data_IF_176151318102
#
_entry.id   IF_176151318102
#
_cell.length_a   1.000
_cell.length_b   1.000
_cell.length_c   1.000
_cell.angle_alpha   90.00
_cell.angle_beta   90.00
_cell.angle_gamma   90.00
#
_symmetry.space_group_name_H-M   'P 1'
#
loop_
_entity.id
_entity.type
_entity.pdbx_description
1 polymer ?
#
# COMPACT_ATOMS: atom_id res chain seq x y z
N UNK A 1 7.31 8.60 -11.00
CA UNK A 1 7.81 8.28 -9.90
C UNK A 1 7.46 9.26 -8.50
N UNK A 2 6.89 8.75 -7.38
CA UNK A 2 6.15 9.91 -6.49
C UNK A 2 7.03 10.86 -5.49
N UNK A 3 7.47 11.64 -6.44
CA UNK A 3 8.60 12.50 -5.84
C UNK A 3 8.30 12.83 -4.49
N UNK A 4 6.71 13.13 -3.92
CA UNK A 4 6.44 13.28 -2.52
C UNK A 4 6.89 12.21 -1.56
N UNK A 5 6.85 11.01 -2.25
CA UNK A 5 7.63 9.87 -1.31
C UNK A 5 9.02 9.82 -0.99
N UNK A 6 9.65 10.08 -2.21
CA UNK A 6 10.87 10.37 -2.12
C UNK A 6 11.66 11.87 -1.25
N UNK A 7 11.17 12.54 -1.47
CA UNK A 7 11.24 14.13 -0.37
C UNK A 7 10.83 13.71 0.89
N UNK A 8 9.63 13.30 1.34
CA UNK A 8 9.65 12.99 2.56
C UNK A 8 10.29 11.92 3.30
N UNK A 9 10.78 11.20 2.57
CA UNK A 9 12.04 9.95 3.13
C UNK A 9 13.14 10.66 3.65
N UNK A 10 14.04 11.57 2.41
CA UNK A 10 15.25 12.22 2.51
C UNK A 10 14.94 13.16 3.30
N UNK A 11 14.11 14.06 3.31
CA UNK A 11 13.56 14.99 4.64
C UNK A 11 14.08 14.48 6.24
N UNK A 12 13.31 12.72 6.23
CA UNK A 12 13.12 12.19 7.51
C UNK A 12 14.60 12.47 8.07
N UNK A 13 15.23 11.47 7.13
CA UNK A 13 16.38 11.15 7.35
C UNK A 13 17.96 12.17 7.59
N UNK A 14 17.35 13.27 6.92
CA UNK A 14 18.36 14.40 7.11
C UNK A 14 17.95 14.98 8.43
N UNK A 15 16.76 15.04 8.85
CA UNK A 15 16.42 15.31 9.76
C UNK A 15 16.85 14.81 11.05
N UNK A 16 16.83 13.19 11.10
CA UNK A 16 18.17 13.27 11.89
C UNK A 16 19.65 12.79 11.89
N UNK A 17 19.86 13.51 10.70
CA UNK A 17 21.06 13.44 10.51
C UNK A 17 21.92 14.83 10.96
N UNK A 18 21.42 15.64 10.67
CA UNK A 18 20.99 16.76 10.93
C UNK A 18 21.05 17.69 12.49
N UNK A 19 20.25 16.62 13.16
CA UNK A 19 19.85 16.23 14.25
C UNK A 19 21.06 16.49 15.36
N UNK A 20 21.70 15.01 14.69
CA UNK A 20 23.01 14.19 14.78
C UNK A 20 24.11 15.49 15.20
N UNK A 21 24.17 16.21 13.99
CA UNK A 21 25.66 17.27 14.02
C UNK A 21 25.44 18.22 14.33
N UNK A 22 24.05 18.61 14.59
CA UNK A 22 24.03 20.34 15.49
C UNK A 22 24.64 19.91 16.57
N UNK A 23 24.56 18.69 17.57
CA UNK A 23 24.57 18.51 18.44
C UNK A 23 26.14 18.31 19.01
N UNK A 24 26.74 18.22 17.72
CA UNK A 24 28.33 18.15 17.66
C UNK A 24 28.75 16.57 17.73
N UNK A 25 27.62 15.82 17.75
CA UNK A 25 27.45 14.30 17.49
C UNK A 25 28.38 13.49 16.36
N UNK A 26 28.82 12.24 16.31
CA UNK A 26 29.40 11.41 15.38
C UNK A 26 28.69 10.84 14.74
N UNK A 27 28.32 10.51 13.47
CA UNK A 27 27.46 9.84 12.81
C UNK A 27 28.04 8.15 13.08
N UNK A 28 29.01 7.79 13.32
CA UNK A 28 29.57 6.64 13.37
C UNK A 28 28.79 6.04 15.02
N UNK A 29 28.75 7.11 15.87
CA UNK A 29 27.64 6.56 17.32
C UNK A 29 26.54 6.20 17.41
N UNK A 30 25.73 6.29 15.38
CA UNK A 30 24.56 5.95 15.35
C UNK A 30 24.70 4.46 14.45
N UNK A 31 25.70 3.99 14.33
CA UNK A 31 26.02 2.74 13.32
C UNK A 31 26.57 1.51 14.65
N UNK A 32 25.06 1.11 14.71
CA UNK A 32 25.12 0.00 15.94
C UNK A 32 25.23 -1.24 14.89
N UNK A 33 25.64 -2.60 14.19
CA UNK A 33 25.14 -3.56 13.53
C UNK A 33 24.65 -4.51 14.54
N UNK A 34 24.42 -4.43 15.90
CA UNK A 34 24.18 -5.20 16.86
C UNK A 34 22.75 -4.65 17.01
N UNK A 35 22.58 -3.52 17.24
CA UNK A 35 21.09 -2.71 17.53
C UNK A 35 20.33 -3.07 16.10
N UNK A 36 20.79 -2.61 15.00
CA UNK A 36 20.22 -3.21 13.47
C UNK A 36 19.66 -4.75 13.56
N UNK A 37 20.79 -5.16 13.89
CA UNK A 37 20.30 -7.15 13.70
C UNK A 37 18.92 -7.38 15.00
N UNK A 38 19.25 -6.66 15.62
CA UNK A 38 18.20 -7.14 16.50
C UNK A 38 16.90 -6.52 16.51
N UNK A 39 16.69 -5.13 16.11
CA UNK A 39 15.22 -4.95 15.71
C UNK A 39 15.34 -5.15 14.28
N UNK A 40 15.11 -5.60 13.13
CA UNK A 40 15.03 -5.92 11.89
C UNK A 40 14.92 -7.12 12.10
N UNK A 41 15.50 -7.75 12.81
CA UNK A 41 15.71 -9.55 12.20
C UNK A 41 14.24 -10.01 13.39
N UNK A 42 14.16 -9.17 14.14
CA UNK A 42 13.06 -9.57 15.89
C UNK A 42 11.60 -8.94 14.95
N UNK A 43 11.63 -7.66 14.57
CA UNK A 43 10.22 -6.79 13.84
C UNK A 43 9.92 -7.96 12.61
N UNK A 44 10.81 -8.13 11.64
CA UNK A 44 10.43 -9.40 10.17
C UNK A 44 10.31 -10.53 11.25
N UNK A 45 10.48 -11.51 11.59
CA UNK A 45 10.20 -12.56 12.65
C UNK A 45 8.87 -12.70 13.28
N UNK A 46 8.90 -11.50 14.01
CA UNK A 46 7.31 -11.32 14.83
C UNK A 46 6.05 -10.83 13.10
N UNK A 47 6.43 -10.01 12.38
CA UNK A 47 5.70 -10.06 11.19
C UNK A 47 5.32 -11.54 10.32
N UNK A 48 6.36 -12.47 10.47
CA UNK A 48 6.62 -13.76 9.64
C UNK A 48 5.47 -14.49 10.29
N UNK A 49 5.26 -14.68 11.63
CA UNK A 49 5.43 -15.42 12.71
C UNK A 49 3.36 -15.11 12.99
N UNK A 50 3.15 -13.73 12.65
CA UNK A 50 1.79 -13.96 12.19
C UNK A 50 1.01 -14.12 11.26
N UNK A 51 1.48 -13.86 9.97
CA UNK A 51 1.34 -13.78 8.70
C UNK A 51 1.32 -14.91 7.69
N UNK A 52 0.82 -15.08 6.78
CA UNK A 52 1.25 -16.13 5.90
C UNK A 52 2.11 -15.78 4.92
N UNK A 53 3.06 -16.83 4.68
CA UNK A 53 4.08 -16.54 3.94
C UNK A 53 3.55 -16.01 2.57
N UNK A 54 2.87 -16.31 1.81
CA UNK A 54 2.29 -15.60 0.38
C UNK A 54 1.61 -14.15 0.60
N UNK A 55 1.25 -14.32 1.50
CA UNK A 55 0.87 -11.95 1.58
C UNK A 55 2.00 -11.51 2.29
N UNK A 56 2.99 -12.04 2.72
CA UNK A 56 3.91 -11.29 3.34
C UNK A 56 5.22 -11.27 1.99
N UNK A 57 5.22 -11.79 1.52
CA UNK A 57 6.01 -11.87 0.37
C UNK A 57 5.10 -11.04 -1.16
N UNK A 58 4.04 -11.03 -0.88
CA UNK A 58 2.97 -9.95 -2.07
C UNK A 58 3.00 -8.59 -1.13
N UNK A 59 3.16 -8.30 0.74
CA UNK A 59 3.28 -6.90 0.94
C UNK A 59 4.53 -6.46 0.49
N UNK A 60 5.74 -7.32 0.54
CA UNK A 60 7.22 -6.39 0.17
C UNK A 60 7.04 -6.47 -1.61
N UNK A 61 6.42 -7.32 -2.76
CA UNK A 61 6.42 -6.74 -3.84
C UNK A 61 5.04 -5.40 -4.16
N UNK A 62 4.69 -5.34 -2.98
CA UNK A 62 3.77 -4.35 -3.27
C UNK A 62 4.42 -2.80 -2.76
N UNK A 63 5.68 -2.65 -2.37
CA UNK A 63 6.43 -1.62 -1.98
C UNK A 63 6.85 -1.22 -3.15
N UNK A 64 6.60 -1.10 -4.41
CA UNK A 64 7.38 -1.02 -5.41
C UNK A 64 6.27 0.54 -5.82
N UNK A 65 4.66 0.33 -5.09
CA UNK A 65 3.73 0.65 -5.66
C UNK A 65 3.78 2.04 -4.32
N UNK A 66 4.88 2.16 -3.59
CA UNK A 66 5.00 3.43 -2.51
C UNK A 66 5.47 4.68 -3.23
N UNK A 67 6.88 3.47 -4.86
CA UNK A 67 7.39 4.93 -5.50
C UNK A 67 7.06 4.86 -7.00
N UNK A 68 5.74 4.65 -6.98
CA UNK A 68 5.13 4.61 -8.37
C UNK A 68 3.95 5.63 -8.42
N UNK A 69 3.83 6.53 -8.67
CA UNK A 69 2.44 7.70 -9.10
C UNK A 69 1.38 6.41 -9.32
N UNK A 70 0.12 5.87 -8.81
CA UNK A 70 -0.72 5.37 -9.31
C UNK A 70 -1.36 6.78 -10.80
N UNK A 71 -1.02 6.24 -11.68
CA UNK A 71 -1.85 7.10 -13.25
C UNK A 71 -3.48 6.80 -12.54
N UNK A 72 -3.75 8.16 -12.08
CA UNK A 72 -5.49 8.85 -12.77
C UNK A 72 -5.69 8.37 -13.85
N UNK A 73 -6.19 7.21 -14.18
CA UNK A 73 -6.54 6.69 -15.30
C UNK A 73 -8.27 6.74 -15.56
N UNK A 74 -9.06 7.21 -14.39
CA UNK A 74 -10.38 7.56 -14.31
C UNK A 74 -11.26 7.69 -15.35
N UNK A 75 -10.48 9.66 -15.33
CA UNK A 75 -10.75 10.48 -16.45
C UNK A 75 -10.84 9.33 -18.28
N UNK A 76 -9.71 8.45 -18.41
CA UNK A 76 -9.41 7.94 -19.51
C UNK A 76 -10.77 6.54 -19.11
N UNK A 77 -11.05 6.16 -18.54
CA UNK A 77 -11.85 5.11 -18.41
C UNK A 77 -13.26 5.55 -18.56
N UNK A 78 -13.82 6.77 -18.14
CA UNK A 78 -14.63 7.39 -18.18
C UNK A 78 -15.52 7.95 -19.72
N UNK A 79 -14.28 8.02 -20.70
CA UNK A 79 -14.52 8.23 -21.94
C UNK A 79 -14.71 6.47 -22.60
N UNK A 80 -14.06 6.08 -21.88
CA UNK A 80 -13.65 4.42 -22.53
C UNK A 80 -15.11 3.72 -22.21
N UNK A 81 -16.26 3.90 -20.95
CA UNK A 81 -17.53 3.49 -20.64
C UNK A 81 -18.71 3.74 -21.42
N UNK A 82 -18.06 6.00 -21.31
CA UNK A 82 -19.00 6.41 -22.56
C UNK A 82 -18.93 5.91 -23.75
N UNK A 83 -17.90 5.16 -23.98
CA UNK A 83 -17.94 4.82 -25.93
C UNK A 83 -18.23 3.20 -25.66
N UNK A 84 -18.36 2.31 -24.55
CA UNK A 84 -19.28 0.62 -24.47
C UNK A 84 -20.54 1.19 -24.71
N UNK A 85 -21.23 2.46 -23.40
CA UNK A 85 -22.37 2.70 -23.70
C UNK A 85 -23.14 2.87 -24.63
N UNK A 86 -22.49 3.97 -25.55
CA UNK A 86 -23.09 4.40 -26.75
C UNK A 86 -22.88 2.79 -27.80
N UNK A 87 -22.10 2.31 -27.91
CA UNK A 87 -21.95 1.21 -28.94
C UNK A 87 -22.93 -0.18 -28.23
N UNK A 88 -23.26 -0.20 -27.66
CA UNK A 88 -24.17 -1.24 -26.55
C UNK A 88 -25.69 -0.83 -27.23
N UNK A 89 -25.81 0.51 -26.88
CA UNK A 89 -27.55 0.79 -27.24
C UNK A 89 -27.58 1.25 -28.90
N UNK A 90 -26.59 1.50 -29.73
CA UNK A 90 -26.70 1.54 -31.43
C UNK A 90 -26.98 0.04 -31.64
N UNK A 91 -25.88 -1.12 -31.48
CA UNK A 91 -25.58 -2.02 -31.57
C UNK A 91 -25.91 -3.36 -30.84
N UNK A 92 -26.42 -3.42 -30.03
CA UNK A 92 -26.22 -4.03 -29.02
C UNK A 92 -25.39 -4.45 -28.37
N UNK A 93 -25.77 -4.86 -26.91
CA UNK A 93 -23.98 -5.45 -26.47
C UNK A 93 -23.65 -6.61 -27.25
N UNK A 94 -24.12 -7.21 -27.89
CA UNK A 94 -22.71 -8.28 -28.60
C UNK A 94 -21.74 -7.42 -28.97
N UNK A 95 -21.74 -6.31 -29.82
CA UNK A 95 -20.93 -5.73 -29.79
C UNK A 95 -19.41 -5.46 -29.17
N UNK A 96 -19.66 -5.26 -28.11
CA UNK A 96 -18.88 -5.37 -26.83
C UNK A 96 -17.73 -6.27 -26.70
N UNK A 97 -17.72 -7.74 -27.46
CA UNK A 97 -17.15 -8.50 -27.63
C UNK A 97 -15.18 -8.06 -28.05
N UNK A 98 -15.88 -7.42 -29.09
CA UNK A 98 -14.44 -6.92 -29.58
C UNK A 98 -13.93 -5.75 -28.88
N UNK A 99 -13.98 -5.18 -27.55
CA UNK A 99 -13.38 -4.65 -26.70
C UNK A 99 -12.72 -5.70 -25.73
N UNK A 100 -13.32 -6.76 -25.47
CA UNK A 100 -12.82 -7.84 -24.59
C UNK A 100 -11.36 -8.02 -25.16
N UNK A 101 -11.00 -8.38 -26.26
CA UNK A 101 -10.02 -9.14 -27.09
C UNK A 101 -8.77 -7.98 -27.21
N UNK A 102 -9.06 -6.73 -26.56
CA UNK A 102 -7.93 -5.71 -26.48
C UNK A 102 -7.92 -5.15 -25.34
N UNK A 103 -8.58 -5.90 -24.05
CA UNK A 103 -8.48 -4.95 -22.74
C UNK A 103 -7.69 -6.11 -22.14
N UNK A 104 -6.32 -5.71 -21.20
CA UNK A 104 -5.45 -6.54 -20.95
C UNK A 104 -6.13 -6.21 -19.43
N UNK A 105 -6.88 -5.65 -18.39
CA UNK A 105 -7.01 -5.86 -17.23
C UNK A 105 -7.89 -6.99 -17.08
N UNK A 106 -8.02 -7.80 -16.69
CA UNK A 106 -8.94 -9.23 -16.08
C UNK A 106 -9.90 -8.80 -15.60
N UNK A 107 -9.92 -7.50 -14.52
CA UNK A 107 -11.42 -7.24 -13.88
C UNK A 107 -12.48 -6.77 -15.06
N UNK A 108 -11.89 -5.42 -15.82
CA UNK A 108 -12.58 -5.27 -16.82
C UNK A 108 -13.16 -6.22 -18.03
N UNK A 109 -12.35 -7.34 -18.35
CA UNK A 109 -12.75 -7.77 -19.39
C UNK A 109 -13.61 -9.37 -18.77
N UNK A 110 -13.93 -9.10 -17.52
CA UNK A 110 -14.81 -9.80 -16.86
C UNK A 110 -16.17 -9.48 -16.94
N UNK A 111 -16.14 -7.87 -16.43
CA UNK A 111 -16.97 -7.42 -16.81
C UNK A 111 -18.06 -7.08 -18.01
N UNK A 112 -16.91 -6.87 -19.04
CA UNK A 112 -17.40 -6.89 -20.74
C UNK A 112 -18.00 -8.09 -20.55
N UNK A 113 -17.44 -9.34 -20.45
CA UNK A 113 -17.68 -10.84 -20.99
C UNK A 113 -19.42 -10.98 -20.27
N UNK A 114 -19.71 -10.76 -18.61
CA UNK A 114 -20.68 -10.56 -17.97
C UNK A 114 -21.78 -9.48 -18.77
N UNK A 115 -21.59 -8.40 -19.23
CA UNK A 115 -22.60 -7.85 -20.40
C UNK A 115 -22.22 -8.46 -21.59
N UNK A 116 -22.16 -9.01 -22.54
CA UNK A 116 -21.94 -10.05 -23.79
C UNK A 116 -22.88 -11.26 -23.74
N UNK A 117 -22.65 -11.71 -22.20
CA UNK A 117 -23.05 -12.77 -22.47
C UNK A 117 -24.73 -12.71 -21.66
N UNK A 118 -25.26 -11.19 -22.01
CA UNK A 118 -26.77 -10.68 -21.24
C UNK A 118 -27.09 -11.10 -19.87
N UNK A 119 -25.91 -11.27 -19.33
CA UNK A 119 -25.69 -11.72 -17.53
C UNK A 119 -27.17 -10.34 -16.98
N UNK A 120 -27.68 -10.90 -16.39
CA UNK A 120 -28.59 -9.47 -15.35
C UNK A 120 -28.10 -8.44 -14.84
N UNK A 121 -28.39 -7.52 -14.76
CA UNK A 121 -27.75 -6.43 -14.07
C UNK A 121 -27.38 -6.27 -12.65
N UNK A 122 -28.32 -7.34 -12.13
CA UNK A 122 -28.13 -7.45 -10.32
C UNK A 122 -27.36 -8.77 -10.16
N UNK A 123 -27.11 -9.55 -11.14
CA UNK A 123 -25.84 -10.74 -10.80
C UNK A 123 -25.15 -9.98 -11.02
N UNK A 124 -24.42 -9.47 -12.23
CA UNK A 124 -23.36 -8.98 -12.50
C UNK A 124 -23.08 -7.79 -11.29
N UNK A 125 -23.93 -7.17 -10.55
CA UNK A 125 -23.18 -6.60 -9.10
C UNK A 125 -22.92 -7.57 -8.37
N UNK A 126 -23.54 -8.94 -8.21
CA UNK A 126 -23.18 -10.28 -7.33
C UNK A 126 -21.85 -10.64 -6.91
N UNK A 127 -21.93 -11.04 -8.39
CA UNK A 127 -20.83 -11.49 -9.30
C UNK A 127 -19.38 -10.75 -8.86
N UNK A 128 -19.67 -9.45 -9.29
CA UNK A 128 -18.36 -8.31 -9.55
C UNK A 128 -18.04 -8.10 -8.08
N UNK A 129 -19.08 -7.64 -7.24
CA UNK A 129 -19.46 -7.61 -5.68
C UNK A 129 -18.23 -8.91 -4.91
N UNK A 130 -18.12 -9.91 -5.06
CA UNK A 130 -17.45 -10.74 -4.53
C UNK A 130 -16.20 -11.03 -4.77
N UNK A 131 -15.77 -10.33 -6.37
CA UNK A 131 -14.78 -10.44 -6.84
C UNK A 131 -13.52 -9.21 -6.30
N UNK A 132 -14.67 -8.00 -5.97
CA UNK A 132 -13.88 -6.63 -5.42
C UNK A 132 -14.01 -7.00 -3.80
N UNK A 133 -14.42 -7.72 -3.37
CA UNK A 133 -14.48 -8.24 -1.86
C UNK A 133 -13.09 -8.94 -1.52
N UNK A 134 -12.58 -9.81 -2.32
CA UNK A 134 -12.23 -10.92 -2.12
C UNK A 134 -10.43 -9.79 -2.12
N UNK A 135 -10.59 -9.48 -3.68
CA UNK A 135 -9.83 -8.45 -3.91
C UNK A 135 -8.80 -7.58 -3.32
N UNK A 136 -10.19 -6.52 -2.12
CA UNK A 136 -10.03 -5.98 -1.28
C UNK A 136 -9.03 -6.68 0.03
N UNK A 137 -9.60 -7.81 0.29
CA UNK A 137 -9.41 -8.33 1.70
C UNK A 137 -7.69 -8.51 1.37
N UNK A 138 -7.40 -9.42 0.25
CA UNK A 138 -5.88 -10.13 -0.15
C UNK A 138 -5.24 -9.01 0.02
N UNK A 139 -5.49 -7.65 -0.90
CA UNK A 139 -4.78 -6.28 -0.66
C UNK A 139 -4.31 -5.69 0.47
N UNK A 140 -5.77 -5.65 1.26
CA UNK A 140 -5.39 -4.94 2.72
C UNK A 140 -4.19 -5.92 3.48
N UNK A 141 -4.57 -7.17 3.58
CA UNK A 141 -3.71 -8.10 4.34
C UNK A 141 -2.29 -8.31 3.86
N UNK A 142 -2.09 -7.87 2.67
CA UNK A 142 -0.34 -7.95 2.09
C UNK A 142 -0.32 -6.51 2.69
N UNK A 143 -0.74 -5.55 2.43
CA UNK A 143 -0.38 -3.67 3.42
C UNK A 143 -0.12 -3.87 4.67
N UNK A 144 -0.59 -4.59 5.58
CA UNK A 144 -1.06 -4.81 6.97
C UNK A 144 0.44 -5.39 7.64
N UNK A 145 0.91 -6.34 6.80
CA UNK A 145 2.64 -6.09 7.16
C UNK A 145 3.35 -5.19 7.15
N UNK A 146 3.11 -4.05 7.37
CA UNK A 146 4.33 -2.65 7.48
C UNK A 146 3.44 -2.09 8.42
N UNK A 147 1.85 -2.14 8.71
CA UNK A 147 1.82 -1.31 9.77
C UNK A 147 2.06 -2.42 10.90
N UNK A 148 2.14 -3.69 11.03
CA UNK A 148 2.24 -4.68 11.82
C UNK A 148 4.08 -4.45 12.43
N UNK A 149 4.64 -4.08 11.60
CA UNK A 149 6.29 -4.11 11.66
C UNK A 149 5.90 -2.75 12.01
N UNK A 150 5.83 -1.91 11.85
CA UNK A 150 5.49 -0.49 12.57
C UNK A 150 5.39 -0.60 14.32
N UNK A 151 4.04 -1.50 14.19
CA UNK A 151 3.82 -1.63 15.70
C UNK A 151 4.67 -2.53 16.49
N UNK A 152 5.58 -3.26 16.27
CA UNK A 152 6.49 -4.48 16.65
C UNK A 152 7.95 -3.54 16.43
N UNK A 153 8.40 -2.86 15.79
CA UNK A 153 9.94 -2.30 15.90
C UNK A 153 10.29 -1.23 16.68
N UNK A 154 9.19 -0.71 17.47
CA UNK A 154 9.29 0.13 19.19
C UNK A 154 9.73 -0.64 20.17
N UNK A 155 9.09 -1.76 20.27
CA UNK A 155 8.93 -2.58 21.11
C UNK A 155 10.28 -3.32 21.03
N UNK A 156 10.69 -3.89 19.82
CA UNK A 156 11.67 -4.57 19.68
C UNK A 156 13.32 -4.12 19.61
N UNK A 157 12.79 -2.22 19.34
CA UNK A 157 14.00 -1.49 19.90
C UNK A 157 14.16 -1.38 21.43
N UNK A 158 13.54 -1.52 21.92
CA UNK A 158 12.90 -1.78 23.19
C UNK A 158 13.57 -2.70 24.13
N UNK A 159 13.60 -3.98 23.15
CA UNK A 159 14.16 -5.19 23.64
C UNK A 159 15.82 -4.62 23.74
N UNK A 160 16.18 -4.46 22.46
CA UNK A 160 17.75 -4.17 22.03
C UNK A 160 18.06 -3.60 22.95
N UNK A 161 17.58 -2.63 23.54
CA UNK A 161 17.85 -1.37 24.64
C UNK A 161 18.47 -2.22 25.91
N UNK A 162 17.51 -3.46 25.98
CA UNK A 162 17.46 -4.02 27.49
C UNK A 162 18.94 -5.06 27.29
N UNK A 163 18.73 -5.72 26.19
CA UNK A 163 19.86 -6.77 26.00
C UNK A 163 21.41 -5.45 25.56
N UNK A 164 21.93 -4.63 25.45
CA UNK A 164 22.80 -3.23 25.39
C UNK A 164 22.75 -3.11 26.86
N UNK A 165 21.93 -2.76 27.66
CA UNK A 165 22.36 -3.01 29.20
C UNK A 165 22.77 -4.04 30.24
N UNK A 166 22.27 -5.39 29.39
CA UNK A 166 22.64 -6.37 30.22
C UNK A 166 24.15 -6.84 29.87
N UNK A 167 24.57 -5.95 28.62
CA UNK A 167 25.86 -6.44 28.39
C UNK A 167 27.05 -5.31 29.15
N UNK A 168 25.93 -4.20 29.14
CA UNK A 168 26.73 -3.05 30.49
C UNK A 168 27.20 -3.87 31.64
N UNK A 169 25.66 -3.96 32.29
CA UNK A 169 26.24 -5.21 33.15
C UNK A 169 27.31 -6.29 33.85
N UNK A 170 27.52 -7.09 32.33
CA UNK A 170 27.75 -7.93 32.52
C UNK A 170 29.53 -7.49 32.19
N UNK A 171 30.05 -6.06 32.00
CA UNK A 171 31.32 -5.60 31.60
C UNK A 171 31.61 -4.17 33.08
N UNK A 172 30.95 -4.11 33.81
CA UNK A 172 31.40 -3.26 34.74
C UNK A 172 32.48 -2.53 35.21
N UNK A 173 33.58 -4.19 34.72
CA UNK A 173 35.23 -3.73 35.34
C UNK A 173 35.80 -3.50 34.10
N UNK A 174 35.25 -2.96 32.93
CA UNK A 174 35.90 -2.61 31.65
C UNK A 174 35.31 -1.14 31.40
N UNK A 175 35.99 -0.21 31.45
CA UNK A 175 34.82 1.28 31.34
C UNK A 175 35.03 1.52 29.58
N UNK A 176 35.94 0.81 28.72
CA UNK A 176 35.97 1.02 27.24
C UNK A 176 34.67 0.36 26.94
N UNK A 177 34.29 -1.01 27.36
CA UNK A 177 32.88 -1.55 26.95
C UNK A 177 31.63 -1.05 27.44
N UNK A 178 31.45 -0.23 28.92
CA UNK A 178 30.34 0.47 29.27
C UNK A 178 30.02 1.46 28.29
N UNK A 179 30.96 2.28 27.55
CA UNK A 179 30.47 3.03 26.62
C UNK A 179 29.43 2.57 25.02
N UNK A 180 30.28 1.33 25.22
CA UNK A 180 29.68 0.56 23.76
C UNK A 180 28.50 0.34 23.82
N UNK A 181 28.20 -0.52 24.85
CA UNK A 181 26.81 -1.39 25.05
C UNK A 181 25.66 -0.13 25.26
N UNK A 182 25.86 1.38 26.30
CA UNK A 182 25.20 2.05 26.60
C UNK A 182 24.54 2.81 24.87
N UNK A 183 25.94 2.77 24.34
CA UNK A 183 25.27 2.91 22.61
C UNK A 183 24.48 2.69 22.19
N UNK A 184 25.08 1.12 22.15
CA UNK A 184 23.75 0.20 21.51
C UNK A 184 22.62 0.00 21.77
N UNK A 185 22.43 0.24 22.99
CA UNK A 185 21.02 0.26 23.84
C UNK A 185 20.49 1.41 23.23
N UNK A 186 20.63 2.74 23.31
CA UNK A 186 20.07 3.39 22.62
C UNK A 186 19.59 4.09 20.99
N UNK A 187 20.85 3.28 20.29
CA UNK A 187 20.70 3.48 19.16
C UNK A 187 19.68 2.23 18.85
N UNK A 188 19.56 0.93 19.61
CA UNK A 188 18.08 0.12 19.65
C UNK A 188 17.00 0.81 19.17
N UNK A 189 16.85 1.38 20.51
CA UNK A 189 15.31 2.79 20.51
C UNK A 189 15.32 3.48 19.07
N UNK A 190 16.62 3.94 19.22
CA UNK A 190 15.92 5.08 17.95
C UNK A 190 15.63 4.06 16.47
N UNK A 191 16.65 3.21 16.08
CA UNK A 191 16.34 2.30 15.15
C UNK A 191 14.50 1.94 15.46
N UNK A 192 14.46 1.42 16.56
CA UNK A 192 13.04 0.85 16.14
C UNK A 192 12.10 1.78 16.23
N UNK A 193 11.84 3.02 16.75
CA UNK A 193 11.10 4.11 16.55
C UNK A 193 11.44 4.92 15.30
N UNK A 194 12.36 5.00 14.58
CA UNK A 194 12.60 6.17 13.42
C UNK A 194 11.82 4.80 12.25
N UNK A 195 12.22 3.79 11.87
CA UNK A 195 11.88 2.80 11.19
C UNK A 195 10.32 2.47 11.13
N UNK A 196 9.47 2.59 12.76
CA UNK A 196 8.02 2.72 12.52
C UNK A 196 7.56 3.65 11.76
N UNK A 197 7.76 4.94 12.62
CA UNK A 197 7.51 6.02 12.00
C UNK A 197 7.56 6.62 10.68
N UNK A 198 8.89 6.68 10.68
CA UNK A 198 9.46 7.15 8.84
C UNK A 198 9.48 6.12 8.08
N UNK A 199 9.08 4.98 7.89
CA UNK A 199 9.40 4.04 7.43
C UNK A 199 8.12 2.98 7.00
N UNK A 200 8.22 2.08 8.10
CA UNK A 200 6.81 1.62 8.15
C UNK A 200 5.50 1.90 7.96
N UNK A 201 4.86 2.70 8.63
CA UNK A 201 3.68 3.33 8.97
C UNK A 201 3.50 3.85 7.85
N UNK A 202 4.22 4.99 7.39
CA UNK A 202 3.96 5.79 6.11
C UNK A 202 3.83 4.79 4.70
N UNK A 203 4.60 3.60 4.66
CA UNK A 203 4.41 2.80 3.84
C UNK A 203 3.06 2.25 3.90
N UNK A 204 2.81 2.10 4.70
CA UNK A 204 1.60 0.86 5.06
C UNK A 204 0.50 2.08 4.41
N UNK A 205 0.30 3.06 4.97
CA UNK A 205 -0.85 4.30 5.09
C UNK A 205 -1.05 4.44 3.25
N UNK A 206 -0.06 4.63 2.81
CA UNK A 206 0.42 4.83 1.34
C UNK A 206 -0.02 3.42 0.36
N UNK A 207 0.05 2.26 1.14
CA UNK A 207 -0.09 1.17 0.27
C UNK A 207 -1.80 0.90 0.42
N UNK A 208 -2.60 1.26 1.69
CA UNK A 208 -3.93 1.27 2.06
C UNK A 208 -4.31 2.29 1.05
N UNK A 209 -3.91 3.48 0.99
CA UNK A 209 -4.73 4.32 -0.03
C UNK A 209 -4.57 3.70 -1.58
N UNK A 210 -3.47 3.65 -2.12
CA UNK A 210 -3.48 2.72 -3.21
C UNK A 210 -4.89 1.59 -3.80
N UNK A 211 -4.62 0.74 -2.20
CA UNK A 211 -5.89 -0.26 -2.81
C UNK A 211 -7.45 0.56 -2.79
N UNK A 212 -7.89 1.77 -1.95
CA UNK A 212 -9.07 1.83 -1.74
C UNK A 212 -9.16 2.99 -3.10
N UNK A 213 -7.87 3.24 -3.89
CA UNK A 213 -7.91 4.24 -5.61
C UNK A 213 -8.50 2.84 -5.88
N UNK A 214 -7.95 2.02 -6.37
CA UNK A 214 -8.31 0.35 -7.32
C UNK A 214 -9.37 0.62 -6.81
N UNK A 215 -10.11 0.60 -5.92
CA UNK A 215 -11.58 -0.14 -5.35
C UNK A 215 -12.63 0.55 -5.87
N UNK A 216 -12.20 2.39 -5.73
CA UNK A 216 -12.83 3.31 -6.11
C UNK A 216 -13.31 2.83 -7.58
N UNK A 217 -12.26 2.89 -8.23
CA UNK A 217 -12.37 2.62 -10.24
C UNK A 217 -12.82 1.08 -10.37
N UNK A 218 -13.00 0.03 -9.49
CA UNK A 218 -13.64 -1.14 -9.60
C UNK A 218 -15.31 -0.64 -9.45
N UNK A 219 -15.72 0.16 -8.58
CA UNK A 219 -16.86 0.24 -8.20
C UNK A 219 -17.75 1.27 -9.69
N UNK A 220 -16.41 1.86 -9.17
CA UNK A 220 -16.90 3.48 -10.89
C UNK A 220 -17.26 1.68 -12.65
N UNK A 221 -16.38 1.05 -12.33
CA UNK A 221 -16.54 0.45 -13.77
C UNK A 221 -17.72 -0.51 -13.16
N UNK A 222 -18.38 -0.96 -11.96
CA UNK A 222 -19.05 -2.26 -11.96
C UNK A 222 -20.45 -1.18 -11.92
N UNK A 223 -21.14 -0.03 -11.24
CA UNK A 223 -22.00 0.96 -11.54
C UNK A 223 -22.04 1.34 -13.00
N UNK A 224 -21.36 1.65 -13.69
CA UNK A 224 -21.04 1.53 -15.46
C UNK A 224 -21.68 0.46 -15.85
N UNK A 225 -21.42 -1.07 -15.44
CA UNK A 225 -22.00 -1.94 -16.14
C UNK A 225 -22.68 -2.46 -15.84
N UNK A 226 -23.50 -2.07 -14.86
CA UNK A 226 -25.22 -2.06 -14.00
C UNK A 226 -25.97 -1.58 -15.03
N UNK A 227 -25.57 0.12 -15.18
CA UNK A 227 -26.00 0.63 -16.13
C UNK A 227 -26.68 0.26 -17.57
N UNK A 228 -25.03 0.00 -18.25
CA UNK A 228 -25.48 -0.79 -19.16
C UNK A 228 -26.57 -1.88 -19.57
N UNK A 229 -26.14 -2.77 -18.58
CA UNK A 229 -27.09 -4.42 -18.80
C UNK A 229 -28.75 -3.36 -18.59
N UNK A 230 -29.17 -2.67 -17.87
CA UNK A 230 -30.30 -2.01 -17.36
C UNK A 230 -30.87 -1.31 -18.72
N UNK A 231 -29.85 -1.01 -19.61
CA UNK A 231 -30.22 -0.27 -20.69
C UNK A 231 -30.09 1.29 -20.58
N UNK A 232 -30.13 1.68 -19.19
CA UNK A 232 -29.79 3.18 -19.05
C UNK A 232 -29.59 3.87 -20.12
N UNK A 233 -29.90 5.16 -20.59
CA UNK A 233 -29.68 6.38 -20.82
C UNK A 233 -27.99 7.03 -21.03
N UNK A 234 -26.98 6.67 -22.02
CA UNK A 234 -25.58 7.12 -22.15
C UNK A 234 -25.44 8.51 -21.45
N UNK A 235 -26.35 9.22 -21.62
CA UNK A 235 -26.10 10.63 -20.29
C UNK A 235 -26.13 10.51 -19.13
N UNK A 236 -27.45 9.37 -19.03
CA UNK A 236 -27.36 9.08 -17.38
C UNK A 236 -25.90 8.30 -16.44
N UNK A 237 -25.44 7.80 -17.56
CA UNK A 237 -24.25 6.82 -17.44
C UNK A 237 -22.91 8.11 -17.08
N UNK A 238 -22.94 8.49 -18.08
CA UNK A 238 -21.62 9.68 -17.95
C UNK A 238 -22.32 10.80 -16.64
N UNK A 239 -23.15 11.07 -16.32
CA UNK A 239 -23.86 12.20 -14.82
C UNK A 239 -23.40 11.06 -13.76
N UNK A 240 -23.16 9.75 -13.78
CA UNK A 240 -23.00 8.81 -12.15
C UNK A 240 -21.51 9.00 -12.47
N UNK A 241 -20.84 9.04 -13.74
CA UNK A 241 -19.59 8.62 -13.79
C UNK A 241 -18.64 9.86 -13.08
N UNK A 242 -19.22 11.51 -13.42
CA UNK A 242 -19.00 12.45 -13.05
C UNK A 242 -19.06 12.65 -11.03
N UNK A 243 -19.68 11.92 -10.69
CA UNK A 243 -19.10 11.58 -9.29
C UNK A 243 -18.12 10.82 -8.66
N UNK A 244 -17.44 10.32 -9.45
CA UNK A 244 -16.15 9.68 -8.86
C UNK A 244 -15.12 10.34 -9.54
N UNK A 245 -15.32 11.50 -10.69
CA UNK A 245 -14.23 11.71 -11.09
C UNK A 245 -14.02 13.60 -9.92
N UNK A 246 -14.62 14.01 -9.44
CA UNK A 246 -14.96 14.96 -8.72
C UNK A 246 -14.36 14.90 -6.99
N UNK A 247 -14.22 13.75 -7.09
CA UNK A 247 -13.65 12.78 -5.50
C UNK A 247 -12.38 13.60 -4.93
N UNK A 248 -12.04 13.82 -6.05
CA UNK A 248 -10.23 14.53 -5.91
C UNK A 248 -10.10 15.66 -6.29
N UNK A 249 -11.06 16.58 -6.33
CA UNK A 249 -11.00 18.37 -6.90
C UNK A 249 -11.48 18.94 -5.12
N UNK A 250 -11.57 18.31 -4.25
CA UNK A 250 -11.64 18.58 -2.92
C UNK A 250 -10.62 17.92 -1.75
#
# INVERSE_FOLDING_TARGET
MDWGSIAGLVIALAGLVFGQLIDGGRLNSLMQPAAFAVVILGTTGAVLLQTEFKLFIKGIRMLRLVFVHPQDDRKKLAIKINQWSLQARKESVLSLESYIKREQDPFVRKGLQLLVDGTPADRIREVCAIDMYYYELQEREAAKIWSAAGGYAPTVGILGAVLGLIHVMENLSDPAKIGSGIAVAFVATIYGVALANLVFLPISNKLKGHVQHEMSRREMLLNAWVSIARGDNPKLVTERLESYLHLRES
#
